data_IF_508922371952
#
_entry.id   IF_508922371952
#
_cell.length_a   1.000
_cell.length_b   1.000
_cell.length_c   1.000
_cell.angle_alpha   90.00
_cell.angle_beta   90.00
_cell.angle_gamma   90.00
#
_symmetry.space_group_name_H-M   'P 1'
#
loop_
_entity.id
_entity.type
_entity.pdbx_description
1 polymer ?
#
# COMPACT_ATOMS: atom_id res chain seq x y z
N UNK A 1 -39.75 -18.47 -0.56
CA UNK A 1 -39.04 -17.52 -2.34
C UNK A 1 -38.65 -16.31 -1.95
N UNK A 2 -37.03 -16.29 -0.96
CA UNK A 2 -36.99 -15.37 -0.58
C UNK A 2 -35.22 -15.55 -0.58
N UNK A 3 -34.72 -16.46 -1.42
CA UNK A 3 -33.12 -16.93 -1.56
C UNK A 3 -32.50 -16.23 -2.43
N UNK A 4 -32.85 -15.24 -3.44
CA UNK A 4 -31.82 -14.60 -4.31
C UNK A 4 -31.32 -13.31 -3.89
N UNK A 5 -30.97 -12.89 -2.86
CA UNK A 5 -30.43 -11.55 -2.75
C UNK A 5 -28.81 -11.82 -2.13
N UNK A 6 -28.40 -13.51 -2.11
CA UNK A 6 -26.67 -13.39 -1.94
C UNK A 6 -25.77 -13.46 -3.25
N UNK A 7 -26.46 -12.14 -3.88
CA UNK A 7 -25.57 -11.25 -4.85
C UNK A 7 -24.29 -10.66 -4.50
N UNK A 8 -23.12 -12.21 -5.08
CA UNK A 8 -21.89 -11.83 -4.86
C UNK A 8 -21.32 -9.99 -4.51
N UNK A 9 -21.69 -9.66 -3.60
CA UNK A 9 -20.87 -8.24 -3.62
C UNK A 9 -19.29 -8.09 -3.76
N UNK A 10 -18.85 -8.85 -4.81
CA UNK A 10 -17.67 -8.92 -4.69
C UNK A 10 -17.14 -7.16 -5.33
N UNK A 11 -16.33 -6.57 -3.88
CA UNK A 11 -15.86 -5.25 -4.48
C UNK A 11 -14.35 -5.35 -4.81
N UNK A 12 -14.11 -6.25 -5.24
CA UNK A 12 -12.44 -5.92 -5.42
C UNK A 12 -12.56 -6.89 -7.38
N UNK A 13 -12.62 -5.83 -8.14
CA UNK A 13 -12.36 -6.81 -9.34
C UNK A 13 -11.47 -5.92 -10.44
N UNK A 14 -10.53 -5.09 -9.74
CA UNK A 14 -9.54 -4.49 -10.60
C UNK A 14 -7.82 -4.19 -9.54
N UNK A 15 -7.13 -5.51 -9.79
CA UNK A 15 -6.04 -5.30 -8.92
C UNK A 15 -4.92 -4.17 -9.93
N UNK A 16 -4.30 -3.12 -9.30
CA UNK A 16 -3.16 -2.65 -10.04
C UNK A 16 -2.08 -3.42 -9.05
N UNK A 17 -0.29 -3.69 -9.84
CA UNK A 17 0.16 -4.34 -9.49
C UNK A 17 1.21 -3.54 -9.65
N UNK A 18 2.28 -2.71 -8.76
CA UNK A 18 3.59 -2.55 -8.95
C UNK A 18 4.88 -2.93 -8.97
N UNK A 19 5.30 -3.07 -10.47
CA UNK A 19 6.64 -3.96 -10.57
C UNK A 19 7.96 -3.31 -10.41
N UNK A 20 8.65 -3.07 -9.37
CA UNK A 20 9.50 -2.44 -9.30
C UNK A 20 11.00 -2.99 -8.95
N UNK A 21 11.02 -3.71 -9.57
CA UNK A 21 12.46 -4.97 -9.63
C UNK A 21 13.18 -5.10 -8.24
N UNK A 22 12.41 -5.01 -7.36
CA UNK A 22 12.97 -4.79 -5.84
C UNK A 22 12.93 -6.41 -5.26
N UNK A 23 13.45 -6.87 -4.42
CA UNK A 23 13.10 -8.15 -3.08
C UNK A 23 11.72 -7.81 -3.41
N UNK A 24 10.89 -7.32 -2.66
CA UNK A 24 9.79 -7.40 -2.53
C UNK A 24 8.44 -7.49 -3.82
N UNK A 25 9.14 -7.40 -5.28
CA UNK A 25 7.83 -7.50 -6.13
C UNK A 25 7.42 -8.77 -6.21
N UNK A 26 8.55 -10.32 -5.74
CA UNK A 26 7.86 -11.38 -5.84
C UNK A 26 6.44 -11.64 -5.32
N UNK A 27 6.84 -10.97 -3.81
CA UNK A 27 5.55 -11.11 -2.74
C UNK A 27 4.44 -10.19 -3.42
N UNK A 28 4.69 -9.48 -4.18
CA UNK A 28 3.70 -8.32 -4.33
C UNK A 28 2.98 -9.06 -5.46
N UNK A 29 3.70 -9.53 -6.25
CA UNK A 29 2.68 -10.43 -7.42
C UNK A 29 2.35 -11.60 -6.63
N UNK A 30 2.72 -12.62 -5.91
CA UNK A 30 2.49 -13.73 -5.24
C UNK A 30 0.89 -13.07 -4.32
N UNK A 31 0.77 -11.57 -3.51
CA UNK A 31 0.02 -11.48 -2.87
C UNK A 31 -1.51 -11.33 -3.85
N UNK A 32 -0.98 -10.19 -5.05
CA UNK A 32 -2.05 -9.65 -5.46
C UNK A 32 -2.38 -10.91 -6.58
N UNK A 33 -2.35 -12.05 -6.79
CA UNK A 33 -2.47 -13.05 -7.90
C UNK A 33 -3.32 -14.16 -6.54
N UNK A 34 -2.84 -14.32 -5.30
CA UNK A 34 -3.82 -14.61 -4.32
C UNK A 34 -5.32 -13.98 -4.38
N UNK A 35 -5.25 -12.65 -3.80
CA UNK A 35 -6.18 -11.93 -4.29
C UNK A 35 -6.79 -12.03 -5.45
N UNK A 36 -6.62 -12.17 -6.87
CA UNK A 36 -7.22 -12.21 -7.53
C UNK A 36 -8.16 -13.47 -8.09
N UNK A 37 -7.06 -14.56 -7.24
CA UNK A 37 -7.59 -15.71 -7.63
C UNK A 37 -9.18 -15.98 -6.55
N UNK A 38 -9.07 -15.14 -4.84
CA UNK A 38 -10.18 -15.49 -4.37
C UNK A 38 -11.31 -14.27 -4.68
N UNK A 39 -11.18 -13.11 -5.07
CA UNK A 39 -11.82 -12.41 -5.62
C UNK A 39 -12.43 -12.26 -7.08
N UNK A 40 -12.22 -13.52 -7.90
CA UNK A 40 -12.34 -13.21 -9.52
C UNK A 40 -12.07 -11.91 -9.75
N UNK A 41 -10.61 -11.82 -9.66
CA UNK A 41 -10.04 -10.04 -10.02
C UNK A 41 -9.31 -9.77 -11.30
N UNK A 42 -9.21 -9.10 -11.82
CA UNK A 42 -8.45 -8.68 -12.90
C UNK A 42 -7.09 -8.51 -12.26
N UNK A 43 -5.90 -8.79 -13.09
CA UNK A 43 -4.64 -8.18 -12.96
C UNK A 43 -3.77 -6.80 -13.86
N UNK A 44 -3.03 -5.89 -13.35
CA UNK A 44 -2.82 -4.74 -14.29
C UNK A 44 -1.35 -4.75 -13.61
N UNK A 45 -0.01 -5.20 -14.17
CA UNK A 45 0.88 -4.97 -13.81
C UNK A 45 1.49 -3.56 -14.30
N UNK A 46 2.21 -2.74 -13.36
CA UNK A 46 2.73 -1.25 -13.95
C UNK A 46 4.26 -1.37 -14.04
N UNK A 47 4.90 -1.02 -14.49
CA UNK A 47 5.94 -0.86 -14.48
C UNK A 47 6.94 0.98 -14.97
N UNK A 48 7.41 1.38 -14.32
CA UNK A 48 7.92 2.59 -14.75
C UNK A 48 9.29 2.90 -14.78
N UNK A 49 9.51 3.36 -15.81
CA UNK A 49 11.08 3.77 -16.60
C UNK A 49 11.47 5.25 -16.07
N UNK A 50 11.96 5.96 -14.96
CA UNK A 50 11.87 7.46 -14.73
C UNK A 50 13.37 7.72 -15.52
N UNK A 51 13.90 8.16 -16.97
CA UNK A 51 15.21 8.50 -16.91
C UNK A 51 15.48 9.34 -16.73
N UNK A 52 15.00 10.21 -16.09
CA UNK A 52 15.78 11.53 -15.24
C UNK A 52 16.57 11.29 -14.23
N UNK A 53 15.74 10.33 -13.46
CA UNK A 53 16.15 9.90 -12.17
C UNK A 53 17.51 8.62 -12.42
N UNK A 54 17.94 7.32 -12.96
CA UNK A 54 18.42 6.53 -13.98
C UNK A 54 19.73 7.48 -14.43
N UNK A 55 19.29 8.72 -14.75
CA UNK A 55 20.41 9.80 -15.11
C UNK A 55 20.73 10.70 -14.42
N UNK A 56 21.80 10.70 -13.14
CA UNK A 56 22.43 12.45 -12.39
C UNK A 56 22.08 13.45 -13.30
N UNK A 57 21.89 14.25 -13.06
CA UNK A 57 21.92 16.02 -13.79
C UNK A 57 23.03 16.26 -13.15
N UNK A 58 24.42 15.46 -13.80
CA UNK A 58 25.52 16.78 -13.51
C UNK A 58 25.73 17.81 -14.30
N UNK A 59 25.85 18.66 -13.45
CA UNK A 59 25.83 20.15 -14.34
C UNK A 59 26.61 20.03 -15.41
N UNK A 60 26.49 20.23 -16.82
CA UNK A 60 27.37 19.94 -18.11
C UNK A 60 28.53 21.56 -17.36
N UNK A 61 29.86 21.43 -17.61
CA UNK A 61 30.75 22.15 -17.83
C UNK A 61 30.19 23.03 -19.57
N UNK A 62 30.38 24.26 -19.04
CA UNK A 62 29.72 24.97 -20.77
C UNK A 62 30.99 25.09 -21.87
N UNK A 63 30.85 24.18 -22.75
CA UNK A 63 31.92 23.36 -23.67
C UNK A 63 31.88 21.82 -24.37
N UNK A 64 31.29 21.59 -24.04
CA UNK A 64 31.76 19.97 -24.57
C UNK A 64 30.09 19.42 -25.02
N UNK A 65 30.02 19.21 -25.96
CA UNK A 65 28.35 18.48 -26.18
C UNK A 65 28.29 17.34 -25.50
N UNK A 66 26.93 16.75 -25.85
CA UNK A 66 26.29 15.70 -25.03
C UNK A 66 27.10 14.38 -25.36
N UNK A 67 27.98 14.20 -23.77
CA UNK A 67 29.08 12.85 -23.90
C UNK A 67 27.93 12.20 -23.19
N UNK A 68 27.80 10.67 -23.47
CA UNK A 68 26.44 9.90 -22.81
C UNK A 68 27.75 9.20 -21.89
N UNK A 69 27.79 9.42 -20.61
CA UNK A 69 28.76 8.80 -19.33
C UNK A 69 28.38 7.30 -19.14
N UNK A 70 29.60 6.48 -19.35
CA UNK A 70 29.42 5.15 -19.40
C UNK A 70 28.46 4.41 -18.45
N UNK A 71 28.71 4.86 -17.03
CA UNK A 71 27.67 5.17 -16.27
C UNK A 71 26.29 5.13 -16.39
N UNK A 72 25.86 5.72 -17.14
CA UNK A 72 24.39 6.07 -17.12
C UNK A 72 23.84 5.02 -18.30
N UNK A 73 24.28 4.71 -18.79
CA UNK A 73 23.76 3.79 -20.13
C UNK A 73 23.50 2.53 -19.17
N UNK A 74 24.93 2.29 -18.77
CA UNK A 74 24.36 0.75 -17.61
C UNK A 74 23.99 0.73 -16.44
N UNK A 75 23.77 2.29 -15.63
CA UNK A 75 22.30 2.07 -14.88
C UNK A 75 21.38 2.22 -14.99
N UNK A 76 20.64 2.26 -16.74
CA UNK A 76 19.38 2.39 -17.48
C UNK A 76 19.20 1.12 -17.77
N UNK A 77 20.44 0.27 -18.57
CA UNK A 77 20.23 -0.89 -18.54
C UNK A 77 20.04 -1.97 -17.50
N UNK A 78 20.98 -2.09 -16.47
CA UNK A 78 20.23 -2.76 -14.95
C UNK A 78 18.59 -1.91 -14.73
N UNK A 79 18.29 -0.87 -14.93
CA UNK A 79 16.39 -0.72 -14.36
C UNK A 79 15.84 -1.56 -15.63
N UNK A 80 16.20 -1.58 -16.67
CA UNK A 80 15.30 -2.17 -17.78
C UNK A 80 15.03 -3.80 -17.53
N UNK A 81 16.37 -4.42 -17.50
CA UNK A 81 16.79 -5.58 -16.55
C UNK A 81 15.85 -5.88 -15.92
N UNK A 82 15.54 -5.31 -14.35
CA UNK A 82 15.36 -5.14 -13.28
C UNK A 82 13.12 -5.48 -13.85
N UNK A 83 13.03 -4.81 -14.24
CA UNK A 83 11.69 -4.21 -14.90
C UNK A 83 10.94 -5.33 -16.30
N UNK A 84 12.28 -5.74 -16.84
CA UNK A 84 11.78 -7.13 -17.61
C UNK A 84 12.06 -8.14 -16.62
N UNK A 85 12.36 -8.19 -15.98
CA UNK A 85 12.26 -9.78 -15.02
C UNK A 85 10.89 -9.48 -14.26
N UNK A 86 10.67 -8.67 -13.53
CA UNK A 86 9.37 -8.39 -12.81
C UNK A 86 8.09 -8.40 -13.60
N UNK A 87 7.97 -7.76 -14.88
CA UNK A 87 7.50 -8.23 -16.49
C UNK A 87 7.17 -9.89 -16.53
N UNK A 88 8.62 -10.74 -16.69
CA UNK A 88 8.24 -11.90 -16.81
C UNK A 88 7.31 -12.68 -15.28
N UNK A 89 8.16 -12.34 -14.17
CA UNK A 89 7.68 -13.09 -13.24
C UNK A 89 6.35 -12.94 -12.89
N UNK A 90 5.82 -11.57 -13.00
CA UNK A 90 4.29 -11.41 -13.46
C UNK A 90 3.63 -12.11 -14.28
N UNK A 91 3.54 -12.37 -15.47
CA UNK A 91 3.07 -12.91 -16.39
C UNK A 91 3.05 -14.47 -16.19
N UNK A 92 4.32 -15.13 -15.78
CA UNK A 92 4.07 -16.02 -15.45
C UNK A 92 3.80 -17.10 -14.53
N UNK A 93 3.55 -15.85 -13.17
CA UNK A 93 2.55 -16.32 -12.29
C UNK A 93 0.95 -16.05 -12.49
N UNK A 94 0.92 -15.11 -13.33
CA UNK A 94 -1.03 -15.14 -13.63
C UNK A 94 -1.02 -16.29 -14.79
N UNK A 95 -0.56 -16.62 -15.52
CA UNK A 95 -0.54 -17.69 -16.26
C UNK A 95 -0.80 -19.60 -15.92
N UNK A 96 0.22 -19.16 -14.80
CA UNK A 96 0.31 -20.50 -13.85
C UNK A 96 -0.99 -20.77 -13.48
N UNK A 97 -1.89 -19.75 -13.04
CA UNK A 97 -3.02 -20.01 -12.11
C UNK A 97 -4.18 -19.61 -13.13
N UNK A 98 -4.27 -18.90 -14.23
CA UNK A 98 -4.98 -18.45 -15.05
C UNK A 98 -5.78 -17.35 -14.84
N UNK A 99 -5.15 -16.71 -14.38
CA UNK A 99 -5.99 -15.28 -13.91
C UNK A 99 -5.48 -14.31 -14.88
N UNK A 100 -6.84 -13.26 -15.49
CA UNK A 100 -6.67 -12.27 -16.08
C UNK A 100 -5.74 -11.54 -15.58
N UNK A 101 -5.11 -10.95 -16.93
CA UNK A 101 -3.94 -10.03 -16.63
C UNK A 101 -3.39 -9.18 -18.11
N UNK A 102 -2.60 -7.62 -17.37
CA UNK A 102 -2.50 -6.78 -18.64
C UNK A 102 -1.18 -6.75 -17.88
N UNK A 103 -0.11 -6.46 -18.92
CA UNK A 103 1.27 -5.03 -18.31
C UNK A 103 1.02 -3.99 -19.16
N UNK A 104 1.22 -3.15 -18.21
CA UNK A 104 1.35 -1.28 -18.53
C UNK A 104 3.30 -1.06 -18.48
N UNK A 105 3.93 -0.80 -19.74
CA UNK A 105 4.76 -0.35 -19.52
C UNK A 105 5.01 1.28 -19.83
N UNK A 106 5.26 1.86 -19.15
CA UNK A 106 5.54 3.09 -19.46
C UNK A 106 6.46 3.97 -19.14
N UNK A 107 7.28 5.46 -19.72
CA UNK A 107 8.29 5.72 -19.65
C UNK A 107 7.82 6.95 -18.94
N UNK A 108 8.41 7.78 -18.43
CA UNK A 108 8.13 8.91 -17.53
C UNK A 108 8.44 9.23 -16.01
N UNK A 109 7.31 9.94 -15.21
CA UNK A 109 7.20 10.41 -13.85
C UNK A 109 5.86 9.20 -13.33
N UNK A 110 6.91 8.88 -12.86
CA UNK A 110 6.20 7.37 -11.88
C UNK A 110 5.42 7.34 -11.05
N UNK A 111 5.01 8.33 -10.48
CA UNK A 111 3.85 8.97 -9.44
C UNK A 111 2.47 9.43 -9.89
N UNK A 112 2.82 10.69 -11.11
CA UNK A 112 1.69 10.60 -12.48
C UNK A 112 0.67 9.27 -12.95
N UNK A 113 2.32 8.70 -13.75
CA UNK A 113 1.31 7.55 -14.68
C UNK A 113 0.89 6.57 -13.63
N UNK A 114 1.41 5.88 -12.51
CA UNK A 114 0.80 4.86 -11.32
C UNK A 114 -0.69 5.58 -10.90
N UNK A 115 -0.66 6.81 -10.91
CA UNK A 115 -1.81 7.99 -9.82
C UNK A 115 -2.91 7.22 -11.53
N UNK A 116 -2.60 7.69 -12.44
CA UNK A 116 -3.55 7.70 -13.61
C UNK A 116 -4.34 6.15 -13.88
N UNK A 117 -3.10 5.38 -13.77
CA UNK A 117 -3.67 4.13 -13.90
C UNK A 117 -4.26 3.54 -12.55
N UNK A 118 -4.09 3.65 -11.52
CA UNK A 118 -5.05 3.54 -10.65
C UNK A 118 -6.48 4.09 -10.30
N UNK A 119 -6.55 5.35 -11.12
CA UNK A 119 -7.97 5.48 -11.15
C UNK A 119 -8.86 4.66 -11.65
N UNK A 120 -8.31 3.40 -12.76
CA UNK A 120 -9.63 2.81 -12.44
C UNK A 120 -9.33 0.97 -11.73
N UNK A 121 -9.31 1.07 -10.81
CA UNK A 121 -8.35 0.15 -9.65
C UNK A 121 -8.69 0.25 -8.65
N UNK A 122 -9.38 -1.02 -8.02
CA UNK A 122 -10.20 -0.94 -6.60
C UNK A 122 -8.69 -1.33 -5.78
N UNK A 123 -7.99 -1.82 -5.82
CA UNK A 123 -6.66 -1.60 -5.01
C UNK A 123 -5.57 -1.82 -5.71
N UNK A 124 -4.56 -0.70 -5.28
CA UNK A 124 -3.33 -0.85 -5.84
C UNK A 124 -2.07 -2.02 -4.49
N UNK A 125 -1.32 -2.86 -4.96
CA UNK A 125 -0.37 -3.82 -4.70
C UNK A 125 0.39 -3.61 -4.85
N UNK A 126 1.58 -2.93 -3.68
CA UNK A 126 2.80 -2.69 -3.96
C UNK A 126 3.82 -2.94 -2.63
N UNK A 127 5.27 -3.27 -3.01
CA UNK A 127 6.16 -3.53 -2.11
C UNK A 127 6.22 -2.77 -0.98
N UNK A 128 6.30 -2.73 0.15
CA UNK A 128 6.52 -2.44 1.36
C UNK A 128 7.65 -0.89 0.97
N UNK A 129 8.76 -1.71 0.55
CA UNK A 129 9.82 -1.08 0.59
C UNK A 129 10.17 -0.50 -0.84
N UNK A 130 9.72 -1.24 -2.40
CA UNK A 130 9.77 -0.68 -3.36
C UNK A 130 10.02 0.00 -3.42
N UNK A 131 9.60 1.24 -3.30
CA UNK A 131 9.79 2.62 -4.01
C UNK A 131 11.02 3.27 -3.42
N UNK A 132 11.99 2.41 -1.86
CA UNK A 132 13.01 2.68 -1.79
C UNK A 132 14.24 2.25 -1.66
N UNK A 133 14.10 1.34 -2.61
CA UNK A 133 15.42 0.74 -2.77
C UNK A 133 16.07 0.65 -4.27
N UNK A 134 15.03 1.53 -4.99
CA UNK A 134 15.53 1.59 -6.30
C UNK A 134 16.01 3.24 -6.76
N UNK A 135 16.16 3.43 -5.28
CA UNK A 135 16.51 5.31 -5.57
C UNK A 135 15.81 5.96 -6.79
N UNK A 136 14.43 5.46 -6.75
CA UNK A 136 13.46 6.28 -7.17
C UNK A 136 12.75 7.17 -6.89
N UNK A 137 13.74 7.35 -5.79
CA UNK A 137 13.03 8.49 -4.90
C UNK A 137 14.25 8.92 -4.06
N UNK A 138 14.52 10.27 -4.00
CA UNK A 138 15.64 10.83 -3.50
C UNK A 138 15.20 10.81 -1.48
N UNK A 139 13.91 10.63 -1.78
CA UNK A 139 13.42 10.67 0.13
C UNK A 139 12.34 9.57 -0.40
N UNK A 140 12.33 8.32 0.68
CA UNK A 140 11.92 7.55 0.50
C UNK A 140 10.11 7.53 1.25
N UNK A 141 9.78 9.05 1.70
CA UNK A 141 8.57 9.09 2.38
C UNK A 141 7.98 9.82 1.00
N UNK A 142 8.42 10.63 0.48
CA UNK A 142 8.10 11.10 -0.78
C UNK A 142 7.18 10.12 -1.65
N UNK A 143 6.91 9.02 -1.68
CA UNK A 143 6.50 8.21 -2.59
C UNK A 143 5.24 7.60 -2.21
N UNK A 144 4.89 6.99 -1.03
CA UNK A 144 4.11 6.41 -0.80
C UNK A 144 3.09 7.61 -0.49
N UNK A 145 3.52 8.17 0.34
CA UNK A 145 3.46 9.98 0.49
C UNK A 145 2.68 10.39 -1.02
N UNK A 146 3.05 10.68 -1.85
CA UNK A 146 2.48 11.24 -3.28
C UNK A 146 1.52 10.11 -4.10
N UNK A 147 1.81 8.51 -3.82
CA UNK A 147 0.54 7.87 -4.22
C UNK A 147 -0.77 7.93 -3.53
N UNK A 148 -0.33 7.95 -2.40
CA UNK A 148 -1.55 8.36 -1.24
C UNK A 148 -2.61 9.61 -1.69
N UNK A 149 -1.65 10.49 -1.49
CA UNK A 149 -1.71 12.32 -2.01
C UNK A 149 -2.87 12.38 -3.14
N UNK A 150 -1.81 11.39 -4.26
CA UNK A 150 -2.35 11.39 -5.70
C UNK A 150 -3.87 10.70 -5.49
N UNK A 151 -5.00 10.37 -4.65
CA UNK A 151 -5.88 9.34 -5.02
C UNK A 151 -5.23 8.04 -5.08
N UNK A 152 -4.54 7.15 -4.52
CA UNK A 152 -3.91 6.06 -5.18
C UNK A 152 -4.79 5.74 -3.73
N UNK A 153 -6.10 5.21 -4.06
CA UNK A 153 -6.11 4.34 -2.66
C UNK A 153 -7.49 3.16 -3.36
N UNK A 154 -7.27 2.29 -2.19
CA UNK A 154 -6.47 1.27 -1.32
C UNK A 154 -5.45 1.33 -1.92
N UNK A 155 -4.32 1.37 -0.82
CA UNK A 155 -3.15 0.83 -1.52
C UNK A 155 -2.90 -0.36 -0.45
N UNK A 156 -2.27 -1.36 -0.60
CA UNK A 156 -1.91 -2.68 0.12
C UNK A 156 -0.28 -2.22 0.12
N UNK A 157 0.44 -2.49 0.75
CA UNK A 157 1.74 -2.60 1.10
C UNK A 157 1.99 -4.10 1.65
N UNK A 158 3.14 -4.52 0.81
CA UNK A 158 3.67 -5.91 1.53
C UNK A 158 4.94 -5.68 1.52
N UNK A 159 5.38 -6.67 2.53
CA UNK A 159 6.59 -7.58 3.01
C UNK A 159 7.21 -7.97 1.97
N UNK A 160 8.53 -8.33 2.39
CA UNK A 160 8.95 -9.45 1.71
C UNK A 160 8.47 -10.98 1.52
N UNK A 161 8.10 -11.60 2.57
CA UNK A 161 7.27 -12.78 3.02
C UNK A 161 5.74 -12.76 2.86
N UNK A 162 5.32 -13.12 1.59
CA UNK A 162 3.94 -13.39 1.54
C UNK A 162 3.71 -14.23 3.00
N UNK A 163 2.60 -13.56 4.11
CA UNK A 163 1.99 -14.98 5.03
C UNK A 163 0.25 -14.34 5.17
N UNK A 164 -0.23 -15.46 5.61
CA UNK A 164 -1.15 -15.26 5.98
C UNK A 164 -2.01 -14.25 6.96
N UNK A 165 -2.54 -13.70 6.59
CA UNK A 165 -3.48 -12.21 7.07
C UNK A 165 -4.53 -13.08 8.24
N UNK A 166 -4.75 -13.05 9.24
CA UNK A 166 -5.70 -13.46 10.22
C UNK A 166 -5.29 -12.63 11.49
N UNK A 167 -4.74 -11.66 11.64
CA UNK A 167 -4.78 -10.70 12.75
C UNK A 167 -4.81 -9.45 12.38
N UNK A 168 -5.68 -8.59 12.18
CA UNK A 168 -5.62 -7.65 11.46
C UNK A 168 -6.09 -6.20 12.53
N UNK A 169 -5.55 -4.98 12.96
CA UNK A 169 -5.32 -4.00 13.72
C UNK A 169 -5.17 -3.28 12.84
N UNK A 170 -6.65 -2.41 13.47
CA UNK A 170 -6.87 -0.81 12.75
C UNK A 170 -6.62 0.04 14.04
N UNK A 171 -5.48 1.25 13.28
CA UNK A 171 -4.93 2.36 14.24
C UNK A 171 -5.73 3.18 13.87
N UNK A 172 -6.67 3.20 14.82
CA UNK A 172 -7.89 4.13 14.46
C UNK A 172 -7.89 5.96 15.51
N UNK A 173 -7.88 6.73 15.15
CA UNK A 173 -8.01 8.24 15.73
C UNK A 173 -8.88 8.84 15.88
N UNK A 174 -10.12 8.28 15.26
CA UNK A 174 -11.41 9.02 15.23
C UNK A 174 -11.39 10.31 13.93
N UNK A 175 -10.46 10.14 13.48
CA UNK A 175 -10.11 11.48 12.50
C UNK A 175 -11.25 10.69 10.98
N UNK A 176 -11.72 11.27 10.22
CA UNK A 176 -12.47 10.99 9.21
C UNK A 176 -11.63 10.03 8.31
N UNK A 177 -10.22 10.35 8.19
CA UNK A 177 -9.41 9.58 7.28
C UNK A 177 -9.25 8.35 8.05
N UNK A 178 -9.18 8.24 9.37
CA UNK A 178 -8.62 7.08 9.66
C UNK A 178 -10.21 5.74 9.92
N UNK A 179 -11.32 6.61 9.71
CA UNK A 179 -13.02 6.22 9.23
C UNK A 179 -12.81 5.59 8.42
N UNK A 180 -12.25 6.16 6.92
CA UNK A 180 -12.44 6.20 5.40
C UNK A 180 -11.65 4.69 5.85
N UNK A 181 -9.96 4.79 5.47
CA UNK A 181 -9.43 3.32 5.63
C UNK A 181 -10.18 2.37 6.71
N UNK A 182 -10.66 2.03 7.84
CA UNK A 182 -11.50 1.35 8.49
C UNK A 182 -12.34 0.62 7.47
N UNK A 183 -13.02 1.66 7.15
CA UNK A 183 -14.12 1.66 6.28
C UNK A 183 -14.15 0.66 5.11
N UNK A 184 -13.16 0.86 4.22
CA UNK A 184 -12.83 0.88 2.92
C UNK A 184 -12.32 -0.57 3.14
N UNK A 185 -11.34 -0.94 4.50
CA UNK A 185 -11.08 -1.98 5.08
C UNK A 185 -12.15 -3.02 4.93
N UNK A 186 -12.83 -3.20 5.51
CA UNK A 186 -13.90 -3.58 5.91
C UNK A 186 -14.65 -4.32 4.87
N UNK A 187 -15.06 -3.31 3.93
CA UNK A 187 -15.95 -3.53 3.08
C UNK A 187 -15.51 -4.28 1.79
N UNK A 188 -14.20 -4.48 1.81
CA UNK A 188 -13.32 -4.99 0.74
C UNK A 188 -13.14 -6.16 0.68
N UNK A 189 -13.34 -7.05 2.15
CA UNK A 189 -13.20 -8.23 3.00
C UNK A 189 -12.18 -8.98 1.87
N UNK A 190 -10.76 -8.11 1.59
CA UNK A 190 -10.03 -9.18 0.75
C UNK A 190 -9.44 -10.43 1.74
N UNK A 191 -9.76 -10.70 2.94
CA UNK A 191 -8.78 -11.94 3.31
C UNK A 191 -10.25 -12.37 4.66
N UNK A 192 -10.27 -13.75 5.38
CA UNK A 192 -11.19 -14.35 6.18
C UNK A 192 -9.74 -13.59 7.41
N UNK A 193 -10.40 -13.07 7.86
CA UNK A 193 -9.81 -12.67 9.35
C UNK A 193 -10.28 -13.55 10.49
N UNK A 194 -9.43 -13.63 11.56
CA UNK A 194 -9.90 -14.51 12.39
C UNK A 194 -9.76 -13.22 13.81
N UNK A 195 -9.25 -12.31 13.89
CA UNK A 195 -9.23 -11.63 14.65
C UNK A 195 -8.91 -10.67 14.28
N UNK A 196 -9.89 -9.40 14.40
CA UNK A 196 -9.95 -7.69 14.22
C UNK A 196 -9.48 -6.98 15.57
N UNK A 197 -8.72 -5.93 15.61
CA UNK A 197 -8.77 -5.20 16.68
C UNK A 197 -8.37 -3.99 16.39
N UNK A 198 -9.63 -2.79 16.96
CA UNK A 198 -9.60 -2.01 16.69
C UNK A 198 -8.83 -0.88 17.66
N UNK A 199 -7.42 -0.38 17.58
CA UNK A 199 -6.51 0.75 18.82
C UNK A 199 -6.79 2.05 18.83
N UNK A 200 -7.05 2.70 20.01
CA UNK A 200 -6.47 4.47 19.69
C UNK A 200 -6.00 4.60 20.89
N UNK A 201 -5.41 5.85 20.87
CA UNK A 201 -4.61 6.52 21.78
C UNK A 201 -5.19 7.72 22.32
N UNK A 202 -5.22 7.64 23.52
CA UNK A 202 -6.06 8.79 24.59
C UNK A 202 -5.24 9.39 25.36
N UNK A 203 -5.16 10.99 25.57
CA UNK A 203 -4.24 11.67 26.66
C UNK A 203 -4.66 11.74 27.86
N UNK A 204 -5.83 10.68 28.17
CA UNK A 204 -6.55 10.75 29.46
C UNK A 204 -7.78 11.61 29.69
N UNK A 205 -8.18 12.22 28.41
CA UNK A 205 -9.30 12.93 27.90
C UNK A 205 -10.71 11.43 27.72
N UNK A 206 -10.76 10.37 27.89
CA UNK A 206 -11.76 9.63 27.80
C UNK A 206 -11.94 9.55 26.53
N UNK A 207 -12.38 10.80 25.38
CA UNK A 207 -12.76 10.74 24.01
C UNK A 207 -12.91 9.58 23.53
N UNK A 208 -11.49 9.06 23.60
CA UNK A 208 -11.31 7.55 22.05
C UNK A 208 -11.77 6.73 22.76
N UNK A 209 -12.76 6.40 24.08
CA UNK A 209 -13.49 5.10 24.58
C UNK A 209 -15.35 5.01 23.61
N UNK A 210 -15.45 6.05 23.53
CA UNK A 210 -16.98 6.46 22.67
C UNK A 210 -16.66 6.01 21.38
N UNK A 211 -15.52 7.06 20.56
CA UNK A 211 -15.07 6.42 19.28
C UNK A 211 -14.78 5.19 18.91
N UNK A 212 -14.25 4.40 19.93
CA UNK A 212 -13.84 2.89 19.60
C UNK A 212 -14.90 1.72 19.64
N UNK A 213 -16.06 2.33 20.34
CA UNK A 213 -17.42 1.74 20.22
C UNK A 213 -18.47 1.58 19.26
N UNK A 214 -18.82 3.13 18.85
CA UNK A 214 -18.97 3.19 17.03
C UNK A 214 -18.34 2.66 16.32
N UNK A 215 -17.07 2.71 16.33
CA UNK A 215 -16.38 1.78 15.10
C UNK A 215 -16.12 0.02 15.17
N UNK A 216 -16.47 -0.28 15.97
CA UNK A 216 -16.38 -1.74 16.76
C UNK A 216 -18.09 -2.45 16.15
N UNK A 217 -18.64 -0.82 16.41
CA UNK A 217 -20.05 -1.53 15.89
C UNK A 217 -20.50 -1.32 14.37
N UNK A 218 -19.96 -0.87 14.20
CA UNK A 218 -19.50 -0.79 12.36
C UNK A 218 -18.87 -1.96 11.84
N UNK A 219 -17.63 -2.38 12.04
CA UNK A 219 -17.25 -3.84 11.98
C UNK A 219 -18.34 -4.80 12.23
N UNK A 220 -18.96 -5.02 13.31
CA UNK A 220 -19.39 -5.87 13.76
C UNK A 220 -20.85 -6.23 12.56
N UNK A 221 -21.44 -4.85 12.43
CA UNK A 221 -22.26 -4.59 11.44
C UNK A 221 -22.55 -5.30 10.24
N UNK A 222 -20.95 -5.12 9.72
CA UNK A 222 -20.47 -5.80 8.61
C UNK A 222 -20.33 -7.73 8.61
N UNK A 223 -20.42 -8.02 9.68
CA UNK A 223 -19.67 -9.37 10.05
C UNK A 223 -18.59 -9.74 10.45
N UNK A 224 -18.05 -8.80 11.38
CA UNK A 224 -16.48 -8.74 11.82
C UNK A 224 -16.78 -8.42 13.49
N UNK A 225 -16.45 -9.67 14.03
CA UNK A 225 -15.68 -9.51 15.54
C UNK A 225 -14.81 -8.86 15.93
N UNK A 226 -15.15 -7.69 16.66
CA UNK A 226 -14.06 -6.44 16.69
C UNK A 226 -13.56 -6.33 18.44
N UNK A 227 -12.65 -6.69 18.87
CA UNK A 227 -11.75 -6.05 20.50
C UNK A 227 -11.41 -4.51 20.08
N UNK A 228 -11.51 -4.05 21.17
CA UNK A 228 -11.21 -2.88 21.13
C UNK A 228 -10.11 -2.51 22.36
N UNK A 229 -9.28 -1.50 22.13
CA UNK A 229 -8.18 -0.94 23.31
C UNK A 229 -7.86 0.33 22.65
N UNK A 230 -8.04 1.09 23.96
CA UNK A 230 -7.78 2.55 24.34
C UNK A 230 -6.21 2.94 25.12
N UNK A 231 -5.43 2.96 24.12
CA UNK A 231 -3.80 2.87 25.04
C UNK A 231 -3.66 4.42 25.58
N UNK A 232 -3.03 4.44 26.74
CA UNK A 232 -2.63 6.00 27.50
C UNK A 232 -1.38 5.94 26.85
N UNK A 233 -0.99 7.43 26.13
CA UNK A 233 -0.05 7.55 25.13
C UNK A 233 0.03 8.21 23.80
N UNK A 234 1.24 8.34 23.24
CA UNK A 234 1.44 8.69 22.11
C UNK A 234 1.50 7.83 21.39
N UNK A 235 0.67 7.49 19.82
CA UNK A 235 0.56 6.64 19.07
C UNK A 235 2.24 6.05 18.76
N UNK A 236 2.31 7.35 18.46
CA UNK A 236 4.21 7.28 17.69
C UNK A 236 5.07 6.48 18.42
N UNK A 237 4.91 6.27 19.84
CA UNK A 237 6.24 5.38 20.93
C UNK A 237 5.63 4.33 21.20
N UNK A 238 4.05 4.39 21.21
CA UNK A 238 3.29 2.79 21.89
C UNK A 238 2.90 2.02 20.33
N UNK A 239 2.53 2.43 18.85
CA UNK A 239 2.16 1.51 18.36
C UNK A 239 2.88 0.66 18.04
N UNK A 240 3.89 0.55 17.46
CA UNK A 240 5.08 -0.04 16.92
C UNK A 240 4.95 -1.13 17.76
N UNK A 241 5.67 -1.37 18.92
CA UNK A 241 5.68 -2.21 19.83
C UNK A 241 4.45 -2.65 20.13
N UNK A 242 3.18 -2.29 20.16
CA UNK A 242 2.17 -2.70 20.49
C UNK A 242 1.59 -4.16 19.25
N UNK A 243 1.67 -3.42 18.11
CA UNK A 243 1.81 -4.48 16.69
C UNK A 243 2.47 -5.61 16.32
N UNK A 244 3.49 -5.34 17.36
CA UNK A 244 4.79 -6.71 17.64
C UNK A 244 4.12 -7.39 18.46
N UNK A 245 3.67 -7.02 19.70
CA UNK A 245 3.59 -7.44 21.29
C UNK A 245 2.26 -8.27 21.17
N UNK A 246 1.22 -8.22 20.07
CA UNK A 246 0.11 -8.49 19.80
C UNK A 246 0.08 -9.39 18.24
N UNK A 247 0.75 -9.29 17.87
CA UNK A 247 1.72 -10.15 16.42
C UNK A 247 0.32 -9.88 15.53
N UNK A 248 0.22 -8.90 15.38
CA UNK A 248 -0.91 -8.67 14.10
C UNK A 248 -0.25 -8.83 12.95
N UNK A 249 -0.70 -9.19 11.71
CA UNK A 249 -0.47 -9.62 10.39
C UNK A 249 -0.43 -8.45 9.77
N UNK A 250 -1.50 -7.59 9.53
CA UNK A 250 -1.53 -6.67 8.70
C UNK A 250 -2.33 -5.50 9.85
N UNK A 251 -1.49 -3.92 9.31
CA UNK A 251 -2.07 -3.00 10.00
C UNK A 251 -2.57 -2.19 8.93
N UNK A 252 -4.11 -1.43 9.14
CA UNK A 252 -4.93 -0.69 8.73
C UNK A 252 -4.31 0.86 9.14
N UNK A 253 -3.78 1.60 8.50
CA UNK A 253 -3.76 2.89 8.86
C UNK A 253 -4.35 3.95 7.95
N UNK A 254 -5.28 4.77 8.45
CA UNK A 254 -5.71 6.19 7.89
C UNK A 254 -4.64 6.97 7.62
N UNK A 255 -4.14 7.71 6.80
CA UNK A 255 -4.20 9.10 6.25
C UNK A 255 -4.51 10.15 7.21
N UNK A 256 -3.81 11.19 8.09
CA UNK A 256 -4.50 12.29 8.43
C UNK A 256 -4.08 13.08 7.99
N UNK A 257 -4.47 13.88 7.33
CA UNK A 257 -4.14 15.29 6.39
C UNK A 257 -4.46 17.05 7.62
N UNK A 258 -4.23 16.46 8.38
CA UNK A 258 -4.57 17.76 9.69
C UNK A 258 -3.42 18.67 9.50
N UNK A 259 -3.19 19.26 8.24
CA UNK A 259 -2.18 20.54 8.30
C UNK A 259 -2.08 20.95 6.69
N UNK A 260 -3.14 21.66 6.44
CA UNK A 260 -2.76 21.91 4.75
C UNK A 260 -2.09 23.07 4.07
N UNK A 261 -1.09 23.93 5.48
CA UNK A 261 0.01 24.94 5.26
C UNK A 261 1.03 24.28 5.74
N UNK A 262 1.12 22.71 6.06
CA UNK A 262 2.76 22.27 6.38
C UNK A 262 3.09 20.85 5.73
N UNK A 263 3.39 20.93 4.03
CA UNK A 263 4.10 19.74 3.67
C UNK A 263 4.14 18.08 4.25
N UNK A 264 2.94 18.10 5.64
CA UNK A 264 3.33 16.82 6.04
C UNK A 264 1.96 15.89 5.98
N UNK A 265 1.88 15.12 4.69
CA UNK A 265 0.53 14.69 4.66
C UNK A 265 0.24 13.44 5.31
N UNK A 266 1.08 12.73 5.57
CA UNK A 266 1.10 11.20 6.75
C UNK A 266 1.56 11.83 7.97
N UNK A 267 0.41 11.33 8.69
CA UNK A 267 0.27 12.05 10.34
C UNK A 267 1.47 10.85 10.21
N UNK A 268 3.02 11.76 11.58
CA UNK A 268 4.11 11.16 12.08
C UNK A 268 4.11 9.34 12.35
N UNK A 269 3.10 8.72 12.94
CA UNK A 269 2.74 7.73 13.34
C UNK A 269 2.57 7.33 12.11
N UNK A 270 1.88 7.28 11.29
CA UNK A 270 1.59 6.19 9.82
C UNK A 270 3.04 6.41 8.95
N UNK A 271 3.81 7.59 8.96
CA UNK A 271 5.54 7.12 8.80
C UNK A 271 6.53 6.41 9.44
N UNK A 272 6.39 6.43 11.01
CA UNK A 272 6.50 5.66 11.53
C UNK A 272 6.71 4.26 11.67
N UNK A 273 5.56 4.01 11.50
CA UNK A 273 5.13 2.78 11.00
C UNK A 273 5.67 2.08 9.97
N UNK A 274 5.82 2.75 8.33
CA UNK A 274 5.93 2.35 7.31
C UNK A 274 7.57 2.40 7.44
N UNK A 275 7.98 2.98 8.48
CA UNK A 275 9.71 3.13 8.12
C UNK A 275 10.18 1.79 8.74
N UNK A 276 9.32 1.25 9.92
CA UNK A 276 9.98 0.36 11.05
C UNK A 276 9.38 -0.54 11.13
N UNK A 277 8.12 -1.09 10.42
CA UNK A 277 7.74 -2.44 10.43
C UNK A 277 8.42 -2.98 9.05
N UNK A 278 8.44 -4.52 9.30
CA UNK A 278 8.29 -5.54 8.11
C UNK A 278 6.65 -6.30 7.69
N UNK A 279 5.96 -5.81 8.20
CA UNK A 279 4.73 -6.51 8.33
C UNK A 279 3.74 -5.80 7.20
N UNK A 280 2.67 -6.23 6.41
CA UNK A 280 2.09 -5.61 5.57
C UNK A 280 1.25 -4.70 6.03
N UNK A 281 1.03 -3.21 5.20
CA UNK A 281 0.17 -2.35 5.69
C UNK A 281 -0.99 -2.22 4.41
N UNK A 282 -2.44 -1.79 5.01
CA UNK A 282 -3.67 -1.59 4.15
C UNK A 282 -3.52 -0.15 4.78
N UNK A 283 -3.31 0.88 3.32
CA UNK A 283 -3.41 2.50 3.29
C UNK A 283 -4.45 2.62 2.63
N UNK A 284 -5.34 4.11 3.72
CA UNK A 284 -6.63 4.44 2.43
C UNK A 284 -6.80 6.08 3.27
N UNK A 285 -7.27 6.69 2.74
CA UNK A 285 -7.72 8.56 2.90
C UNK A 285 -9.03 8.33 2.69
#
# INVERSE_FOLDING_TARGET
MIDVLKGDKQMLKRILVGLGGTDYTTAAINQAVALAIAHNAELTGVSVIDPARVTPFMAMPIGDGPIAYPETASSLAKAREKVEWATREFTEACKAVGVGHRVVREVGEPFSLMTDEARYHDLMVFGLKSLFETNLVADPHDALVRLVQSGVRPLLAVSKKVRPVNKVLIAYSGSMESAKAMKNFVQMQLWPIKELRIVSFDDGTGHAKGLLAEAADYCRAHGLETETECITGSPKEHLLLYLQNWGADLTVVGNSAQNLLLRRIFGETALHIIRNTDKPLFLSQ
#
